data_IF_868233092620
#
_entry.id   IF_868233092620
#
_cell.length_a   1.000
_cell.length_b   1.000
_cell.length_c   1.000
_cell.angle_alpha   90.00
_cell.angle_beta   90.00
_cell.angle_gamma   90.00
#
_symmetry.space_group_name_H-M   'P 1'
#
loop_
_entity.id
_entity.type
_entity.pdbx_description
1 polymer ?
#
# COMPACT_ATOMS: atom_id res chain seq x y z
N UNK A 1 -27.26 59.80 64.83
CA UNK A 1 -27.00 60.90 64.16
C UNK A 1 -25.32 60.36 63.67
N UNK A 2 -25.50 60.93 61.80
CA UNK A 2 -24.38 60.37 61.37
C UNK A 2 -23.79 59.34 61.29
N UNK A 3 -23.94 58.86 59.86
CA UNK A 3 -23.83 59.20 58.32
C UNK A 3 -22.59 59.38 58.27
N UNK A 4 -21.21 58.80 58.03
CA UNK A 4 -20.71 58.90 56.61
C UNK A 4 -20.21 57.80 55.54
N UNK A 5 -19.85 58.48 54.13
CA UNK A 5 -20.50 57.30 53.07
C UNK A 5 -18.53 58.01 52.86
N UNK A 6 -18.25 56.10 52.33
CA UNK A 6 -16.75 55.84 51.93
C UNK A 6 -17.91 55.32 50.51
N UNK A 7 -17.00 55.26 49.70
CA UNK A 7 -17.14 55.50 48.35
C UNK A 7 -16.36 54.52 47.91
N UNK A 8 -16.39 53.44 47.45
CA UNK A 8 -15.48 52.22 46.85
C UNK A 8 -15.79 52.25 45.44
N UNK A 9 -14.84 52.75 44.68
CA UNK A 9 -14.78 52.33 43.33
C UNK A 9 -14.34 50.62 43.31
N UNK A 10 -15.44 50.49 42.37
CA UNK A 10 -15.64 49.01 42.35
C UNK A 10 -15.15 49.09 40.59
N UNK A 11 -13.68 49.00 40.40
CA UNK A 11 -13.35 48.74 38.50
C UNK A 11 -13.80 47.35 37.91
N UNK A 12 -14.36 48.24 37.08
CA UNK A 12 -15.54 46.75 36.30
C UNK A 12 -14.61 46.67 35.10
N UNK A 13 -13.61 45.91 35.52
CA UNK A 13 -12.59 45.13 33.91
C UNK A 13 -13.48 44.47 33.18
N UNK A 14 -14.05 44.72 32.27
CA UNK A 14 -14.71 44.49 30.70
C UNK A 14 -14.03 43.31 30.41
N UNK A 15 -13.81 41.92 30.77
CA UNK A 15 -12.62 41.01 29.70
C UNK A 15 -13.84 40.89 28.20
N UNK A 16 -13.79 41.22 27.13
CA UNK A 16 -14.04 41.28 26.15
C UNK A 16 -13.53 39.77 25.93
N UNK A 17 -14.03 38.93 26.03
CA UNK A 17 -13.60 37.54 25.22
C UNK A 17 -13.89 37.16 23.93
N UNK A 18 -12.89 37.87 23.07
CA UNK A 18 -13.10 37.36 21.75
C UNK A 18 -12.98 36.16 21.66
N UNK A 19 -13.92 35.56 21.26
CA UNK A 19 -13.94 33.94 20.68
C UNK A 19 -13.72 33.76 19.39
N UNK A 20 -12.46 33.43 18.81
CA UNK A 20 -12.01 33.67 18.00
C UNK A 20 -12.70 32.02 17.45
N UNK A 21 -14.10 32.41 16.99
CA UNK A 21 -14.40 31.16 16.05
C UNK A 21 -13.17 30.78 15.26
N UNK A 22 -12.70 29.82 15.26
CA UNK A 22 -11.89 29.35 14.14
C UNK A 22 -13.25 28.40 13.73
N UNK A 23 -13.44 29.05 12.38
CA UNK A 23 -14.39 28.35 11.27
C UNK A 23 -13.40 27.55 10.43
N UNK A 24 -13.07 26.16 11.58
CA UNK A 24 -12.70 24.65 10.35
C UNK A 24 -14.07 25.13 9.50
N UNK A 25 -13.39 25.57 8.02
CA UNK A 25 -14.15 24.96 6.95
C UNK A 25 -14.00 23.61 6.99
N UNK A 26 -14.42 22.87 7.28
CA UNK A 26 -14.86 21.32 6.78
C UNK A 26 -14.83 21.30 5.58
N UNK A 27 -14.25 21.47 4.82
CA UNK A 27 -14.07 21.27 3.37
C UNK A 27 -15.34 20.56 2.81
N UNK A 28 -16.39 20.87 2.58
CA UNK A 28 -17.97 20.24 2.63
C UNK A 28 -17.13 18.86 1.19
N UNK A 29 -17.13 17.66 1.71
CA UNK A 29 -16.82 16.80 0.87
C UNK A 29 -17.98 16.90 0.15
N UNK A 30 -17.75 16.84 -1.63
CA UNK A 30 -18.63 17.02 -2.74
C UNK A 30 -19.07 15.19 -3.08
N UNK A 31 -20.73 15.13 -3.30
CA UNK A 31 -20.61 13.64 -3.57
C UNK A 31 -21.14 13.44 -5.03
N UNK A 32 -20.74 13.02 -6.24
CA UNK A 32 -21.80 12.80 -7.28
C UNK A 32 -22.69 12.44 -7.23
N UNK A 33 -23.76 12.54 -7.96
CA UNK A 33 -25.11 11.85 -8.79
C UNK A 33 -24.82 10.55 -8.49
N UNK A 34 -25.83 10.02 -7.70
CA UNK A 34 -26.40 8.77 -7.92
C UNK A 34 -26.45 8.46 -9.51
N UNK A 35 -27.34 8.92 -10.21
CA UNK A 35 -27.86 8.91 -11.43
C UNK A 35 -27.68 9.87 -12.30
N UNK A 36 -26.80 9.33 -13.83
CA UNK A 36 -26.53 10.63 -14.58
C UNK A 36 -24.88 10.47 -14.23
N UNK A 37 -23.91 11.43 -15.73
CA UNK A 37 -23.01 11.41 -15.67
C UNK A 37 -22.14 13.25 -15.30
N UNK A 38 -22.92 14.07 -14.61
CA UNK A 38 -22.83 15.37 -14.54
C UNK A 38 -21.62 14.87 -13.37
N UNK A 39 -20.74 15.68 -13.44
CA UNK A 39 -19.72 15.13 -12.10
C UNK A 39 -18.99 17.14 -12.17
N UNK A 40 -19.07 17.20 -10.34
CA UNK A 40 -18.72 18.59 -10.13
C UNK A 40 -16.96 18.55 -10.79
N UNK A 41 -16.41 19.35 -10.98
CA UNK A 41 -15.15 19.57 -11.61
C UNK A 41 -14.20 20.92 -10.36
N UNK A 42 -13.22 20.92 -10.00
CA UNK A 42 -12.49 21.94 -9.65
C UNK A 42 -10.95 21.91 -10.93
N UNK A 43 -10.09 22.83 -11.38
CA UNK A 43 -9.70 23.28 -12.06
C UNK A 43 -7.82 23.04 -11.24
N UNK A 44 -7.22 22.43 -11.91
CA UNK A 44 -5.85 22.39 -11.44
C UNK A 44 -5.08 24.24 -10.99
N UNK A 45 -4.90 24.81 -11.54
CA UNK A 45 -4.62 26.62 -11.64
C UNK A 45 -5.43 27.07 -9.59
N UNK A 46 -6.38 26.27 -9.69
CA UNK A 46 -6.96 27.33 -8.55
C UNK A 46 -7.16 26.06 -7.28
N UNK A 47 -6.34 25.14 -7.16
CA UNK A 47 -5.55 24.30 -6.39
C UNK A 47 -3.98 24.42 -6.56
N UNK A 48 -3.08 25.74 -7.78
CA UNK A 48 -1.89 25.78 -7.59
C UNK A 48 -1.41 24.14 -7.90
N UNK A 49 -2.03 23.25 -8.71
CA UNK A 49 -0.94 22.58 -9.58
C UNK A 49 -0.51 23.02 -10.56
N UNK A 50 0.76 21.97 -10.87
CA UNK A 50 1.61 22.28 -12.37
C UNK A 50 1.01 21.72 -13.61
N UNK A 51 0.19 22.53 -14.44
CA UNK A 51 -0.05 22.10 -15.93
C UNK A 51 1.08 21.43 -16.32
N UNK A 52 1.89 22.01 -16.30
CA UNK A 52 3.18 21.64 -17.06
C UNK A 52 3.63 19.46 -16.77
N UNK A 53 3.80 19.97 -15.42
CA UNK A 53 3.89 18.52 -14.88
C UNK A 53 2.56 17.52 -15.16
N UNK A 54 1.87 17.57 -15.21
CA UNK A 54 0.77 16.75 -15.79
C UNK A 54 0.61 16.18 -17.05
N UNK A 55 1.55 16.87 -18.07
CA UNK A 55 1.86 16.57 -19.39
C UNK A 55 2.77 15.49 -19.29
N UNK A 56 3.64 15.63 -18.51
CA UNK A 56 4.64 14.26 -17.74
C UNK A 56 3.83 13.17 -17.58
N UNK A 57 3.23 13.88 -16.31
CA UNK A 57 2.15 12.30 -15.76
C UNK A 57 0.93 11.55 -16.94
N UNK A 58 0.50 12.04 -18.24
CA UNK A 58 0.34 11.81 -18.86
C UNK A 58 0.61 10.68 -19.93
N UNK A 59 2.12 11.70 -20.38
CA UNK A 59 3.18 10.51 -21.36
C UNK A 59 3.32 8.97 -20.59
N UNK A 60 3.55 9.26 -18.87
CA UNK A 60 4.42 8.09 -18.57
C UNK A 60 2.90 7.27 -18.34
N UNK A 61 1.66 7.33 -17.83
CA UNK A 61 0.85 6.78 -17.95
C UNK A 61 0.41 5.91 -19.10
N UNK A 62 0.44 7.02 -20.37
CA UNK A 62 0.31 5.97 -21.80
C UNK A 62 1.48 4.90 -22.04
N UNK A 63 2.54 5.29 -22.02
CA UNK A 63 3.64 4.46 -21.78
C UNK A 63 3.42 3.05 -20.93
N UNK A 64 2.78 3.48 -19.80
CA UNK A 64 2.64 2.21 -18.94
C UNK A 64 1.33 1.70 -19.03
N UNK A 65 0.64 1.85 -20.48
CA UNK A 65 -0.62 0.93 -20.21
C UNK A 65 -2.07 1.15 -19.97
N UNK A 66 -1.91 2.86 -19.32
CA UNK A 66 -3.46 3.08 -18.70
C UNK A 66 -4.29 3.51 -19.56
N UNK A 67 -5.73 2.84 -19.28
CA UNK A 67 -6.62 3.03 -19.87
C UNK A 67 -7.39 4.34 -19.24
N UNK A 68 -7.79 4.61 -18.11
CA UNK A 68 -8.26 5.80 -16.93
C UNK A 68 -7.69 5.86 -16.32
N UNK A 69 -7.09 7.41 -15.82
CA UNK A 69 -7.49 8.05 -14.71
C UNK A 69 -7.95 9.07 -14.30
N UNK A 70 -8.24 8.54 -13.13
CA UNK A 70 -9.37 9.76 -12.35
C UNK A 70 -8.54 10.39 -11.64
N UNK A 71 -8.39 11.52 -10.95
CA UNK A 71 -8.17 12.20 -9.36
C UNK A 71 -9.38 13.10 -9.19
N UNK A 72 -9.48 13.25 -8.13
CA UNK A 72 -10.62 13.66 -7.11
C UNK A 72 -9.98 14.55 -6.51
N UNK A 73 -10.21 15.54 -5.92
CA UNK A 73 -9.94 16.25 -4.37
C UNK A 73 -11.67 16.80 -4.08
N UNK A 74 -11.42 16.40 -2.63
CA UNK A 74 -12.73 16.39 -2.01
C UNK A 74 -13.73 15.90 -2.60
N UNK A 75 -13.81 14.94 -3.42
CA UNK A 75 -14.90 14.74 -4.21
C UNK A 75 -15.24 15.21 -5.85
N UNK A 76 -14.36 16.12 -5.82
CA UNK A 76 -14.23 17.07 -7.27
C UNK A 76 -13.59 15.96 -8.37
N UNK A 77 -14.05 16.45 -9.49
CA UNK A 77 -12.52 15.52 -10.40
C UNK A 77 -11.71 17.13 -10.60
N UNK A 78 -10.57 16.55 -10.65
CA UNK A 78 -9.51 17.38 -10.68
C UNK A 78 -8.75 16.87 -12.37
N UNK A 79 -8.78 15.67 -12.32
CA UNK A 79 -8.41 14.90 -13.24
C UNK A 79 -9.00 14.19 -13.81
N UNK A 80 -9.45 13.97 -15.45
CA UNK A 80 -10.22 12.41 -15.82
C UNK A 80 -9.67 12.44 -17.03
N UNK A 81 -8.79 11.24 -17.24
CA UNK A 81 -8.15 11.67 -18.66
C UNK A 81 -8.60 9.82 -18.91
N UNK A 82 -8.92 9.31 -20.24
CA UNK A 82 -9.00 7.89 -21.17
C UNK A 82 -8.03 7.91 -22.22
N UNK A 83 -7.57 6.84 -22.04
CA UNK A 83 -6.65 6.89 -23.19
C UNK A 83 -7.16 5.96 -24.06
N UNK A 84 -6.31 6.06 -25.66
CA UNK A 84 -6.88 5.18 -26.72
C UNK A 84 -8.28 5.17 -26.80
N UNK A 85 -8.66 4.32 -27.08
CA UNK A 85 -10.45 4.18 -27.18
C UNK A 85 -10.99 3.85 -25.77
N UNK A 86 -10.57 4.40 -24.71
CA UNK A 86 -11.49 3.44 -23.66
C UNK A 86 -12.24 4.89 -23.57
N UNK A 87 -13.45 4.96 -22.75
CA UNK A 87 -13.43 6.17 -22.43
C UNK A 87 -14.83 6.32 -21.02
N UNK A 88 -15.54 7.04 -20.74
CA UNK A 88 -16.27 7.12 -19.73
C UNK A 88 -16.80 5.92 -19.00
N UNK A 89 -17.68 5.70 -20.07
CA UNK A 89 -18.59 4.34 -19.72
C UNK A 89 -18.04 3.19 -19.77
N UNK A 90 -16.46 2.93 -20.04
CA UNK A 90 -16.16 1.56 -20.54
C UNK A 90 -15.53 1.01 -18.96
N UNK A 91 -16.48 -0.25 -19.16
CA UNK A 91 -15.53 -1.13 -18.02
C UNK A 91 -14.75 -1.91 -17.96
N UNK A 92 -14.20 -2.24 -16.70
CA UNK A 92 -12.98 -2.69 -16.31
C UNK A 92 -13.12 -3.41 -15.44
N UNK A 93 -12.09 -4.81 -15.47
CA UNK A 93 -11.99 -5.47 -13.95
C UNK A 93 -10.99 -4.66 -13.14
N UNK A 94 -10.99 -5.26 -11.39
CA UNK A 94 -10.45 -4.86 -10.23
C UNK A 94 -9.37 -5.52 -10.13
N UNK A 95 -9.55 -6.72 -10.45
CA UNK A 95 -8.69 -7.68 -9.91
C UNK A 95 -9.03 -7.60 -8.35
N UNK A 96 -7.79 -8.02 -8.01
CA UNK A 96 -7.60 -7.98 -6.24
C UNK A 96 -7.83 -6.60 -5.76
N UNK A 97 -7.67 -5.66 -6.16
CA UNK A 97 -8.46 -4.24 -6.14
C UNK A 97 -9.90 -4.17 -5.46
N UNK A 98 -10.66 -5.44 -5.82
CA UNK A 98 -12.33 -5.25 -5.46
C UNK A 98 -12.07 -6.16 -4.20
N UNK A 99 -10.88 -6.46 -3.71
CA UNK A 99 -11.04 -7.42 -2.04
C UNK A 99 -11.24 -6.46 -1.34
N UNK A 100 -11.29 -4.78 -1.30
CA UNK A 100 -11.67 -4.03 -0.65
C UNK A 100 -13.09 -3.68 -0.46
N UNK A 101 -14.12 -3.97 -1.49
CA UNK A 101 -15.51 -4.34 -1.54
C UNK A 101 -16.08 -5.18 -0.48
N UNK A 102 -15.45 -6.43 -0.66
CA UNK A 102 -15.59 -7.85 -0.13
C UNK A 102 -15.15 -7.52 1.70
N UNK A 103 -14.24 -6.62 1.66
CA UNK A 103 -14.21 -6.26 3.56
C UNK A 103 -14.84 -5.09 3.79
N UNK A 104 -15.67 -4.16 2.89
CA UNK A 104 -16.36 -3.34 3.41
C UNK A 104 -17.49 -4.13 3.46
N UNK A 105 -18.34 -4.90 3.02
CA UNK A 105 -19.44 -5.53 2.38
C UNK A 105 -19.55 -7.07 3.81
N UNK A 106 -18.44 -7.41 4.23
CA UNK A 106 -18.49 -7.85 5.66
C UNK A 106 -18.41 -7.13 6.67
N UNK A 107 -18.20 -5.86 6.83
CA UNK A 107 -18.57 -5.23 7.47
C UNK A 107 -20.13 -4.34 7.95
N UNK A 108 -20.72 -4.30 6.63
CA UNK A 108 -22.00 -4.53 6.76
C UNK A 108 -22.76 -5.56 7.00
N UNK A 109 -22.48 -6.72 6.97
CA UNK A 109 -22.40 -8.40 7.47
C UNK A 109 -23.03 -8.14 8.79
N UNK A 110 -21.30 -7.71 9.17
CA UNK A 110 -21.38 -7.54 10.77
C UNK A 110 -21.90 -6.63 11.37
N UNK A 111 -22.62 -6.09 11.45
CA UNK A 111 -22.94 -4.61 11.79
C UNK A 111 -24.91 -4.89 11.70
N UNK A 112 -25.27 -5.61 10.57
CA UNK A 112 -26.58 -6.09 10.25
C UNK A 112 -26.99 -7.49 11.37
N UNK A 113 -25.96 -7.92 11.81
CA UNK A 113 -25.89 -9.22 12.85
C UNK A 113 -25.69 -10.74 11.83
N UNK A 114 -25.77 -10.56 10.83
CA UNK A 114 -25.36 -11.66 9.99
C UNK A 114 -24.46 -12.71 10.18
N UNK A 115 -23.31 -12.13 10.49
CA UNK A 115 -21.95 -12.72 11.00
C UNK A 115 -21.50 -12.09 12.36
N UNK A 116 -20.38 -12.46 12.82
CA UNK A 116 -19.16 -12.15 13.62
C UNK A 116 -17.52 -11.95 12.98
N UNK A 117 -16.92 -10.99 12.86
CA UNK A 117 -15.53 -11.85 12.33
C UNK A 117 -14.60 -12.77 13.00
N UNK A 118 -15.13 -12.53 14.13
CA UNK A 118 -14.84 -14.06 15.04
C UNK A 118 -15.29 -15.18 14.95
N UNK A 119 -16.23 -15.40 14.22
CA UNK A 119 -16.94 -16.48 13.79
C UNK A 119 -15.87 -17.49 13.12
N UNK A 120 -15.99 -18.38 13.41
CA UNK A 120 -15.30 -19.69 12.69
C UNK A 120 -15.80 -19.91 10.97
N UNK A 121 -15.10 -19.38 10.24
CA UNK A 121 -15.52 -20.18 8.46
C UNK A 121 -16.06 -21.09 8.20
N UNK A 122 -16.38 -22.20 8.66
CA UNK A 122 -17.12 -23.47 9.04
C UNK A 122 -18.29 -23.12 9.41
N UNK A 123 -18.45 -22.57 10.05
CA UNK A 123 -19.65 -22.07 9.90
C UNK A 123 -21.00 -21.84 9.42
N UNK A 124 -20.16 -20.97 8.17
CA UNK A 124 -20.82 -20.76 6.91
C UNK A 124 -20.44 -21.29 5.23
N UNK A 125 -19.21 -21.89 5.60
CA UNK A 125 -18.46 -22.88 4.43
C UNK A 125 -19.21 -24.57 4.79
N UNK A 126 -19.31 -24.88 6.03
CA UNK A 126 -19.17 -26.21 6.40
C UNK A 126 -18.00 -26.80 7.14
N UNK A 127 -18.36 -27.67 7.78
CA UNK A 127 -16.99 -28.68 7.76
C UNK A 127 -16.27 -29.31 7.24
N UNK A 128 -15.12 -29.31 6.86
CA UNK A 128 -14.04 -29.81 5.93
C UNK A 128 -14.15 -28.99 4.28
N UNK A 129 -14.29 -27.58 4.79
CA UNK A 129 -14.23 -27.27 3.52
C UNK A 129 -12.15 -26.89 3.51
N UNK A 130 -11.72 -27.10 4.05
CA UNK A 130 -10.39 -27.85 3.72
C UNK A 130 -9.80 -28.70 3.96
N UNK A 131 -8.48 -29.22 3.39
CA UNK A 131 -7.73 -30.49 3.59
C UNK A 131 -7.02 -30.27 5.26
N UNK A 132 -7.16 -29.24 5.78
CA UNK A 132 -6.65 -29.20 7.81
C UNK A 132 -6.70 -30.08 7.62
N UNK A 133 -6.49 -30.62 9.26
CA UNK A 133 -7.13 -31.10 10.24
C UNK A 133 -7.80 -30.62 10.71
N UNK A 134 -8.92 -31.56 11.41
CA UNK A 134 -10.20 -30.63 11.57
C UNK A 134 -10.22 -29.54 12.73
N UNK A 135 -8.68 -29.98 13.92
CA UNK A 135 -8.77 -29.13 14.72
C UNK A 135 -7.73 -27.65 14.46
N UNK A 136 -7.41 -27.80 13.15
CA UNK A 136 -6.74 -26.74 12.71
C UNK A 136 -7.97 -25.95 11.83
N UNK A 137 -8.49 -26.45 11.22
CA UNK A 137 -9.77 -25.58 10.38
C UNK A 137 -10.38 -25.01 11.02
N UNK A 138 -11.20 -25.80 12.16
CA UNK A 138 -11.48 -25.10 13.43
C UNK A 138 -11.28 -23.73 14.15
N UNK A 139 -9.98 -23.57 13.98
CA UNK A 139 -9.21 -22.44 14.07
C UNK A 139 -9.66 -21.29 13.13
N UNK A 140 -9.80 -21.28 12.06
CA UNK A 140 -9.98 -20.33 10.92
C UNK A 140 -11.55 -19.68 11.28
N UNK A 141 -11.09 -18.11 11.52
CA UNK A 141 -12.04 -17.50 11.34
C UNK A 141 -12.41 -16.62 10.53
N UNK A 142 -12.97 -15.52 10.32
CA UNK A 142 -13.39 -14.48 9.37
C UNK A 142 -12.19 -13.64 9.04
N UNK A 143 -11.85 -12.86 10.64
CA UNK A 143 -10.61 -12.40 10.10
C UNK A 143 -9.46 -12.60 10.53
N UNK A 144 -9.43 -14.01 10.08
CA UNK A 144 -8.13 -14.60 8.99
C UNK A 144 -8.24 -14.32 7.69
N UNK A 145 -9.40 -14.77 7.61
CA UNK A 145 -8.99 -14.53 6.04
C UNK A 145 -9.07 -12.79 5.47
N UNK A 146 -9.63 -12.03 6.63
CA UNK A 146 -9.57 -10.98 6.07
C UNK A 146 -8.46 -10.02 6.10
N UNK A 147 -7.37 -10.55 7.31
CA UNK A 147 -6.08 -10.19 7.13
C UNK A 147 -5.18 -10.84 6.84
N UNK A 148 -5.19 -11.80 5.95
CA UNK A 148 -4.94 -12.95 5.43
C UNK A 148 -3.51 -13.78 6.36
N UNK A 149 -4.43 -14.45 7.19
CA UNK A 149 -3.69 -15.12 8.16
C UNK A 149 -4.27 -16.35 8.36
N UNK A 150 -4.97 -16.85 7.54
CA UNK A 150 -5.77 -18.01 7.83
C UNK A 150 -4.65 -19.39 7.36
N UNK A 151 -2.97 -19.17 7.52
CA UNK A 151 -2.67 -20.17 8.15
C UNK A 151 -2.46 -21.43 6.95
N UNK A 152 -3.25 -21.14 5.45
CA UNK A 152 -3.70 -21.96 4.78
C UNK A 152 -1.77 -21.98 3.71
N UNK A 153 -1.31 -22.79 2.99
CA UNK A 153 -0.24 -22.77 2.13
C UNK A 153 -0.65 -21.97 0.74
N UNK A 154 -0.07 -20.70 0.80
CA UNK A 154 0.13 -20.54 -0.56
C UNK A 154 0.79 -20.61 -1.62
N UNK A 155 1.80 -21.78 -1.35
CA UNK A 155 2.95 -21.84 -2.17
C UNK A 155 2.05 -23.47 -2.60
N UNK A 156 0.96 -23.25 -3.41
CA UNK A 156 0.12 -24.66 -4.08
C UNK A 156 0.39 -24.45 -5.65
N UNK A 157 0.37 -25.08 -6.53
CA UNK A 157 0.17 -25.44 -7.97
C UNK A 157 -0.87 -24.22 -8.51
N UNK A 158 -1.92 -24.00 -7.70
CA UNK A 158 -3.18 -22.89 -7.94
C UNK A 158 -3.34 -22.39 -6.99
N UNK A 159 -3.17 -21.31 -6.39
CA UNK A 159 -3.20 -20.37 -5.33
C UNK A 159 -4.87 -20.20 -4.93
N UNK A 160 -5.44 -19.95 -6.61
CA UNK A 160 -6.55 -19.53 -6.65
C UNK A 160 -7.73 -20.90 -6.53
N UNK A 161 -7.39 -21.62 -6.49
CA UNK A 161 -8.54 -23.09 -6.24
C UNK A 161 -8.86 -23.02 -4.84
N UNK A 162 -10.23 -22.81 -4.91
CA UNK A 162 -11.01 -22.96 -3.89
C UNK A 162 -11.52 -24.18 -3.39
N UNK A 163 -11.38 -25.41 -3.81
CA UNK A 163 -11.14 -26.63 -3.77
C UNK A 163 -10.86 -27.27 -2.55
N UNK A 164 -11.48 -28.06 -1.40
CA UNK A 164 -11.06 -28.35 -0.28
C UNK A 164 -9.38 -28.63 0.00
N UNK A 165 -9.25 -30.02 -1.11
CA UNK A 165 -8.22 -30.16 -1.81
C UNK A 165 -6.89 -29.39 -1.82
N UNK A 166 -7.19 -28.44 -2.31
CA UNK A 166 -6.34 -27.01 -2.65
C UNK A 166 -5.95 -26.62 -1.07
N UNK A 167 -6.65 -25.92 -0.16
CA UNK A 167 -6.23 -25.78 0.77
C UNK A 167 -5.82 -26.53 1.88
N UNK A 168 -4.86 -26.32 1.69
CA UNK A 168 -3.74 -27.14 2.59
C UNK A 168 -3.03 -26.38 4.30
N UNK A 169 -2.91 -27.18 5.03
CA UNK A 169 -1.89 -26.94 6.16
C UNK A 169 -0.80 -26.55 6.43
N UNK A 170 -0.60 -25.10 6.58
CA UNK A 170 0.91 -24.33 6.56
C UNK A 170 1.20 -24.21 7.52
N UNK A 171 0.38 -23.47 8.50
CA UNK A 171 0.51 -23.12 9.89
C UNK A 171 -0.55 -22.49 11.00
N UNK A 172 -0.53 -22.70 12.00
CA UNK A 172 -1.56 -22.23 12.55
C UNK A 172 -2.39 -20.77 12.20
N UNK A 173 -4.12 -20.68 12.24
CA UNK A 173 -4.14 -19.39 11.98
C UNK A 173 -3.61 -18.68 13.14
N UNK A 174 -3.82 -17.04 12.51
CA UNK A 174 -3.14 -15.73 12.81
C UNK A 174 -1.36 -15.65 13.23
N UNK A 175 -0.94 -16.93 13.03
CA UNK A 175 1.00 -17.09 13.02
C UNK A 175 1.40 -16.71 11.24
N UNK A 176 0.95 -16.91 10.27
CA UNK A 176 1.54 -16.25 9.30
C UNK A 176 0.54 -15.70 8.18
N UNK A 177 1.36 -14.79 8.21
CA UNK A 177 0.90 -13.58 6.62
C UNK A 177 0.84 -14.52 5.16
N UNK A 178 -0.14 -14.48 4.58
CA UNK A 178 0.34 -14.98 3.41
C UNK A 178 -0.90 -14.41 2.30
N UNK A 179 -0.21 -13.27 1.39
CA UNK A 179 -1.13 -13.03 0.24
C UNK A 179 -2.10 -14.35 -0.62
N UNK A 180 -3.08 -15.02 0.31
CA UNK A 180 -3.43 -16.17 -0.75
C UNK A 180 -5.08 -15.84 -1.13
N UNK A 181 -5.15 -16.09 -2.54
CA UNK A 181 -6.52 -15.89 -3.01
C UNK A 181 -7.71 -16.58 -2.52
N UNK A 182 -7.49 -18.08 -2.57
CA UNK A 182 -8.43 -18.86 -2.12
C UNK A 182 -8.86 -18.21 -1.19
N UNK A 183 -8.86 -19.08 -0.03
CA UNK A 183 -8.74 -18.30 1.52
C UNK A 183 -9.94 -16.85 1.59
N UNK A 184 -9.36 -16.01 0.49
CA UNK A 184 -10.20 -14.21 0.21
C UNK A 184 -11.61 -14.66 -0.16
N UNK A 185 -11.27 -15.30 -1.68
CA UNK A 185 -12.43 -15.80 -2.36
C UNK A 185 -13.52 -16.54 -1.48
N UNK A 186 -13.11 -17.47 -1.03
CA UNK A 186 -14.46 -18.14 -0.19
C UNK A 186 -15.11 -17.33 1.02
N UNK A 187 -14.91 -16.06 0.93
CA UNK A 187 -15.73 -14.71 1.56
C UNK A 187 -17.05 -14.89 0.87
N UNK A 188 -16.53 -14.89 -0.14
CA UNK A 188 -17.85 -14.27 -0.81
C UNK A 188 -19.04 -15.20 -0.61
N UNK A 189 -18.85 -17.23 -0.45
CA UNK A 189 -19.77 -17.91 -0.08
C UNK A 189 -19.90 -17.45 1.46
N UNK A 190 -19.27 -17.25 2.39
CA UNK A 190 -19.52 -16.64 3.85
C UNK A 190 -20.42 -15.62 3.52
N UNK A 191 -20.39 -14.67 3.15
CA UNK A 191 -21.81 -13.56 2.75
C UNK A 191 -22.49 -14.34 2.33
N UNK A 192 -22.42 -14.80 1.40
CA UNK A 192 -23.65 -15.39 0.51
C UNK A 192 -24.54 -16.48 1.27
N UNK A 193 -23.92 -17.08 2.49
CA UNK A 193 -24.60 -18.18 3.23
C UNK A 193 -25.18 -17.27 4.75
N UNK A 194 -24.06 -16.39 4.93
CA UNK A 194 -24.87 -15.85 6.28
C UNK A 194 -25.95 -14.55 5.93
N UNK A 195 -25.86 -14.00 4.26
CA UNK A 195 -27.00 -13.02 4.18
C UNK A 195 -28.22 -13.94 3.42
N UNK A 196 -27.82 -15.23 3.08
CA UNK A 196 -28.89 -15.58 2.36
C UNK A 196 -29.58 -15.34 1.25
N UNK A 197 -28.38 -14.58 0.39
CA UNK A 197 -28.94 -13.97 -0.83
C UNK A 197 -26.92 -14.25 -1.88
N UNK A 198 -27.55 -14.05 -2.92
CA UNK A 198 -26.09 -14.16 -4.05
C UNK A 198 -25.51 -12.80 -3.59
N UNK A 199 -24.16 -12.78 -3.57
CA UNK A 199 -23.06 -11.69 -3.23
C UNK A 199 -23.83 -10.02 -4.49
N UNK A 200 -23.90 -10.70 -5.68
CA UNK A 200 -24.34 -9.17 -6.46
C UNK A 200 -25.46 -8.89 -6.10
N UNK A 201 -26.66 -9.20 -5.43
CA UNK A 201 -27.61 -9.15 -4.54
C UNK A 201 -27.83 -8.49 -3.65
N UNK A 202 -26.73 -8.89 -2.61
CA UNK A 202 -26.14 -8.05 -1.25
C UNK A 202 -25.48 -6.77 -1.79
N UNK A 203 -24.30 -6.83 -2.36
CA UNK A 203 -23.19 -5.71 -2.87
C UNK A 203 -24.61 -4.77 -3.50
N UNK A 204 -25.52 -4.91 -4.42
CA UNK A 204 -26.60 -3.95 -5.25
C UNK A 204 -27.26 -3.22 -4.00
N UNK A 205 -27.67 -4.48 -3.41
CA UNK A 205 -28.64 -3.79 -2.31
C UNK A 205 -27.70 -2.50 -0.76
N UNK A 206 -26.94 -3.20 -0.48
CA UNK A 206 -25.77 -2.47 0.44
C UNK A 206 -25.17 -1.24 0.27
N UNK A 207 -24.09 -1.48 -1.43
CA UNK A 207 -23.27 -0.30 -1.74
C UNK A 207 -23.50 0.00 -3.06
N UNK A 208 -23.98 -0.49 -4.14
CA UNK A 208 -23.59 -0.44 -5.30
C UNK A 208 -24.53 0.39 -5.79
N UNK A 209 -26.21 0.35 -5.67
CA UNK A 209 -27.13 1.47 -5.53
C UNK A 209 -27.03 2.39 -4.27
N UNK A 210 -26.58 2.19 -3.71
CA UNK A 210 -26.65 3.56 -2.45
C UNK A 210 -26.12 4.39 -2.64
N UNK A 211 -24.97 4.24 -3.39
CA UNK A 211 -23.63 5.31 -3.91
C UNK A 211 -23.54 5.57 -5.54
N UNK A 212 -24.85 4.81 -6.32
CA UNK A 212 -24.80 4.95 -8.00
C UNK A 212 -23.65 4.56 -8.72
N UNK A 213 -22.87 3.25 -8.12
CA UNK A 213 -22.24 2.51 -8.78
C UNK A 213 -22.76 1.76 -9.80
N UNK A 214 -21.96 1.55 -11.12
CA UNK A 214 -22.28 0.38 -11.93
C UNK A 214 -21.50 -0.53 -11.67
N UNK A 215 -21.64 -1.84 -12.45
CA UNK A 215 -20.58 -3.18 -12.56
C UNK A 215 -21.03 -3.84 -11.45
N UNK A 216 -20.40 -5.43 -11.57
CA UNK A 216 -21.44 -6.27 -10.83
C UNK A 216 -19.99 -7.24 -10.67
N UNK A 217 -19.96 -8.56 -10.12
CA UNK A 217 -19.17 -9.77 -9.95
C UNK A 217 -19.58 -10.63 -10.65
N UNK A 218 -18.58 -11.19 -11.62
CA UNK A 218 -18.15 -11.96 -12.38
C UNK A 218 -17.06 -13.29 -11.72
N UNK A 219 -17.53 -14.85 -11.79
CA UNK A 219 -16.85 -15.52 -12.24
C UNK A 219 -15.93 -16.01 -13.08
N UNK A 220 -14.92 -16.51 -12.92
CA UNK A 220 -13.88 -16.56 -13.64
C UNK A 220 -12.83 -17.65 -13.10
N UNK A 221 -13.17 -18.80 -13.53
CA UNK A 221 -12.41 -19.85 -12.84
C UNK A 221 -12.88 -20.17 -11.19
N UNK A 222 -11.73 -20.22 -10.07
CA UNK A 222 -12.47 -19.92 -8.92
C UNK A 222 -12.33 -18.61 -8.82
N UNK A 223 -11.78 -17.43 -9.29
CA UNK A 223 -12.01 -16.08 -8.82
C UNK A 223 -13.22 -15.72 -9.19
N UNK A 224 -13.50 -14.16 -8.09
CA UNK A 224 -14.71 -13.51 -8.34
C UNK A 224 -14.25 -11.66 -8.19
N UNK A 225 -14.65 -11.83 -9.84
CA UNK A 225 -13.63 -10.29 -10.42
C UNK A 225 -14.64 -9.34 -10.52
N UNK A 226 -15.02 -7.85 -9.69
CA UNK A 226 -15.96 -6.82 -10.02
C UNK A 226 -15.28 -6.54 -11.38
N UNK A 227 -16.09 -5.72 -11.70
CA UNK A 227 -16.23 -5.13 -13.05
C UNK A 227 -16.99 -3.93 -13.06
N UNK A 228 -15.86 -2.52 -13.09
CA UNK A 228 -16.96 -1.23 -13.14
C UNK A 228 -16.83 -0.37 -13.94
N UNK A 229 -17.11 0.81 -14.22
CA UNK A 229 -16.46 2.04 -14.66
C UNK A 229 -15.58 2.70 -14.18
N UNK A 230 -14.23 3.35 -14.23
CA UNK A 230 -13.65 3.90 -13.27
C UNK A 230 -13.99 5.38 -12.45
N UNK A 231 -15.42 5.46 -12.80
CA UNK A 231 -16.31 7.04 -11.84
C UNK A 231 -17.08 5.99 -11.10
N UNK A 232 -16.83 4.59 -11.13
CA UNK A 232 -17.70 3.56 -10.15
C UNK A 232 -16.42 3.64 -8.89
N UNK A 233 -15.14 3.03 -9.79
CA UNK A 233 -14.16 2.72 -8.31
C UNK A 233 -13.82 4.17 -7.29
N UNK A 234 -13.93 5.41 -8.55
CA UNK A 234 -13.69 6.81 -7.46
C UNK A 234 -14.77 7.12 -6.50
N UNK A 235 -16.04 6.21 -6.83
CA UNK A 235 -16.68 6.72 -6.02
C UNK A 235 -16.98 5.78 -4.59
N UNK A 236 -16.39 4.95 -4.89
CA UNK A 236 -16.33 3.75 -3.65
C UNK A 236 -15.13 4.39 -3.24
N UNK A 237 -14.11 4.94 -3.77
CA UNK A 237 -12.97 5.97 -3.02
C UNK A 237 -13.50 7.46 -2.15
N UNK A 238 -14.48 7.91 -2.65
CA UNK A 238 -15.32 8.74 -1.85
C UNK A 238 -15.98 8.35 -0.84
N UNK A 239 -16.09 6.64 -0.84
CA UNK A 239 -17.29 6.41 0.45
C UNK A 239 -16.21 6.38 1.59
N UNK A 240 -15.32 5.46 1.09
CA UNK A 240 -14.09 5.25 2.00
C UNK A 240 -13.65 6.52 2.43
N UNK A 241 -13.35 7.74 2.11
CA UNK A 241 -12.53 8.89 2.52
C UNK A 241 -13.80 9.18 3.76
N UNK A 242 -14.56 9.01 3.48
CA UNK A 242 -16.08 9.49 4.08
C UNK A 242 -16.10 9.09 5.47
N UNK A 243 -15.67 7.76 5.55
CA UNK A 243 -15.67 6.80 6.61
C UNK A 243 -17.05 6.33 6.53
N UNK A 244 -17.57 5.43 5.18
CA UNK A 244 -18.65 4.86 4.70
C UNK A 244 -20.11 5.61 4.82
N UNK A 245 -19.75 6.66 4.91
CA UNK A 245 -20.81 7.75 4.82
C UNK A 245 -21.16 8.27 3.22
N UNK A 246 -22.30 7.98 2.67
CA UNK A 246 -22.58 8.71 0.78
C UNK A 246 -23.79 10.04 1.94
N UNK A 247 -23.15 11.01 1.74
CA UNK A 247 -23.79 12.61 2.06
C UNK A 247 -24.41 12.15 3.53
N UNK A 248 -26.03 11.91 3.49
CA UNK A 248 -26.46 11.82 4.80
C UNK A 248 -26.89 10.00 5.05
N UNK A 249 -26.46 9.28 3.96
CA UNK A 249 -26.74 7.83 4.08
C UNK A 249 -25.11 6.99 4.70
N UNK A 250 -25.64 6.60 5.98
CA UNK A 250 -24.50 5.76 6.53
C UNK A 250 -24.81 4.54 5.98
N UNK A 251 -23.65 4.12 5.58
CA UNK A 251 -23.64 2.42 4.77
C UNK A 251 -23.06 1.56 5.76
N UNK A 252 -22.13 2.26 6.22
CA UNK A 252 -21.41 1.50 7.24
C UNK A 252 -20.61 2.38 8.73
N UNK A 253 -21.89 2.10 9.17
CA UNK A 253 -21.91 2.89 11.22
C UNK A 253 -20.90 2.53 12.15
N UNK A 254 -20.68 0.66 12.03
CA UNK A 254 -19.66 0.26 12.80
C UNK A 254 -18.16 0.83 12.55
N UNK A 255 -17.67 2.05 13.46
CA UNK A 255 -16.38 2.61 13.28
C UNK A 255 -15.45 2.04 13.80
N UNK A 256 -15.66 0.62 15.08
CA UNK A 256 -14.72 0.30 15.44
C UNK A 256 -14.40 -1.31 14.24
N UNK A 257 -14.71 -1.48 13.43
CA UNK A 257 -14.77 -2.20 12.20
C UNK A 257 -13.92 -1.21 11.11
N UNK A 258 -14.89 -0.11 10.87
CA UNK A 258 -14.23 0.58 10.16
C UNK A 258 -12.80 1.05 9.78
N UNK A 259 -12.37 1.44 11.18
CA UNK A 259 -11.15 1.84 12.09
C UNK A 259 -10.07 0.66 11.83
N UNK A 260 -10.24 -0.49 12.03
CA UNK A 260 -9.15 -1.59 11.49
C UNK A 260 -9.48 -1.96 10.33
N UNK A 261 -10.37 -1.92 9.70
CA UNK A 261 -10.05 -2.28 8.35
C UNK A 261 -9.16 -1.53 7.65
N UNK A 262 -8.60 -0.24 7.79
CA UNK A 262 -8.45 0.62 7.42
C UNK A 262 -6.92 1.03 8.12
N UNK A 263 -6.58 0.27 9.17
CA UNK A 263 -5.19 0.02 9.89
C UNK A 263 -4.54 -0.95 10.07
N UNK A 264 -3.39 -1.05 10.30
CA UNK A 264 -2.88 -2.09 11.12
C UNK A 264 -3.33 -3.34 11.80
N UNK A 265 -3.92 -4.58 11.36
CA UNK A 265 -4.63 -5.57 11.47
C UNK A 265 -3.83 -6.64 12.48
N UNK A 266 -2.24 -6.84 12.24
CA UNK A 266 -2.13 -7.82 12.58
C UNK A 266 -0.41 -7.52 12.72
N UNK A 267 0.43 -8.41 13.09
CA UNK A 267 2.14 -7.84 13.61
C UNK A 267 3.37 -8.05 12.87
N UNK A 268 2.42 -9.15 11.66
CA UNK A 268 3.45 -9.65 10.79
C UNK A 268 3.74 -8.74 9.69
N UNK A 269 2.49 -8.35 9.07
CA UNK A 269 3.12 -7.46 8.03
C UNK A 269 2.08 -5.80 8.51
N UNK A 270 2.52 -5.17 8.65
CA UNK A 270 2.21 -3.57 9.19
C UNK A 270 1.38 -3.21 8.32
N UNK A 271 1.76 -3.15 6.76
CA UNK A 271 1.59 -2.53 6.18
C UNK A 271 -0.37 -2.89 5.44
N UNK A 272 -1.06 -4.01 6.46
CA UNK A 272 -2.05 -4.52 5.78
C UNK A 272 -3.34 -4.46 6.63
N UNK A 273 -4.14 -4.06 6.44
CA UNK A 273 -5.34 -4.14 6.86
C UNK A 273 -6.44 -5.21 6.50
N UNK A 274 -7.42 -5.02 6.88
CA UNK A 274 -8.83 -5.93 6.47
C UNK A 274 -8.80 -5.72 4.39
N UNK A 275 -8.33 -6.45 4.12
CA UNK A 275 -7.85 -6.84 2.53
C UNK A 275 -7.11 -4.86 1.88
N UNK A 276 -7.09 -4.18 2.76
CA UNK A 276 -6.30 -2.71 2.57
C UNK A 276 -5.07 -2.98 2.60
N UNK A 277 -4.31 -2.38 1.44
CA UNK A 277 -2.96 -1.74 1.77
C UNK A 277 -2.52 -0.56 2.21
N UNK A 278 -1.54 -0.40 3.25
CA UNK A 278 -1.48 0.88 3.86
C UNK A 278 0.03 0.96 3.88
N UNK A 279 -0.06 2.70 3.38
CA UNK A 279 1.38 3.12 2.93
C UNK A 279 2.00 3.81 4.61
N UNK A 280 3.22 4.11 4.83
CA UNK A 280 3.59 4.94 5.52
C UNK A 280 4.16 4.28 7.02
N UNK A 281 3.89 3.04 6.64
CA UNK A 281 4.28 1.79 7.77
C UNK A 281 5.69 1.80 8.21
N UNK A 282 6.00 1.19 9.66
CA UNK A 282 7.39 0.90 9.31
C UNK A 282 7.98 -0.49 8.93
N UNK A 283 7.07 -1.26 7.99
CA UNK A 283 7.50 -2.26 7.27
C UNK A 283 6.14 -3.29 6.50
N UNK A 284 6.70 -4.11 5.97
CA UNK A 284 5.78 -4.70 4.97
C UNK A 284 6.31 -5.92 4.23
N UNK A 285 5.17 -6.63 4.08
CA UNK A 285 5.86 -7.90 2.98
C UNK A 285 4.69 -7.86 1.75
N UNK A 286 5.55 -8.60 1.25
CA UNK A 286 4.57 -8.92 -0.67
C UNK A 286 4.14 -10.48 -0.32
N UNK A 287 3.04 -10.25 -1.45
CA UNK A 287 2.78 -11.97 -1.76
C UNK A 287 4.01 -12.21 -2.39
N UNK A 288 3.88 -13.98 -2.01
CA UNK A 288 4.68 -14.85 -2.24
C UNK A 288 5.95 -14.84 -1.75
N UNK A 289 6.10 -14.00 -0.42
CA UNK A 289 6.78 -14.04 0.12
C UNK A 289 6.58 -13.96 2.02
N UNK A 290 7.83 -14.38 2.34
CA UNK A 290 7.97 -14.12 3.89
C UNK A 290 8.54 -13.33 4.97
N UNK A 291 9.44 -12.56 3.54
CA UNK A 291 10.52 -11.37 3.92
C UNK A 291 9.62 -10.01 4.46
N UNK A 292 9.80 -9.28 5.87
CA UNK A 292 9.86 -8.37 6.22
C UNK A 292 10.81 -7.05 5.89
N UNK A 293 10.45 -6.49 4.59
CA UNK A 293 11.02 -5.41 4.44
C UNK A 293 10.59 -4.27 4.76
N UNK A 294 11.47 -3.79 5.67
CA UNK A 294 12.11 -2.06 6.76
C UNK A 294 11.10 -0.95 5.89
N UNK A 295 10.44 -0.35 6.26
CA UNK A 295 10.23 0.85 5.11
C UNK A 295 8.85 0.85 5.01
N UNK A 296 8.42 1.99 3.95
CA UNK A 296 7.11 1.95 3.31
C UNK A 296 7.34 1.98 2.08
N UNK A 297 6.13 0.48 1.71
CA UNK A 297 5.97 0.35 0.08
C UNK A 297 5.63 1.14 -0.81
N UNK A 298 5.42 2.18 -0.39
CA UNK A 298 5.30 3.86 -1.41
C UNK A 298 5.75 5.26 -0.55
N UNK A 299 6.92 5.34 -1.05
CA UNK A 299 7.64 6.58 -0.27
C UNK A 299 7.08 7.59 -0.58
N UNK A 300 7.15 7.97 -1.73
CA UNK A 300 6.40 9.00 -2.58
C UNK A 300 5.21 9.51 -2.40
N UNK A 301 4.53 8.32 -1.90
CA UNK A 301 2.88 8.42 -1.52
C UNK A 301 2.62 9.58 0.31
N UNK A 302 1.81 10.21 0.25
CA UNK A 302 1.35 10.13 1.48
C UNK A 302 1.04 9.37 2.73
N UNK A 303 2.11 9.32 3.97
CA UNK A 303 1.98 8.44 5.01
C UNK A 303 0.36 7.63 5.26
N UNK A 304 -0.55 8.69 5.22
CA UNK A 304 -2.11 8.16 5.66
C UNK A 304 -2.97 7.57 4.38
N UNK A 305 -1.66 7.17 3.12
CA UNK A 305 -2.37 6.84 1.99
C UNK A 305 -3.20 5.35 2.24
N UNK A 306 -4.41 5.03 2.12
CA UNK A 306 -4.76 3.53 2.26
C UNK A 306 -4.78 3.20 0.67
N UNK A 307 -4.79 1.92 0.51
CA UNK A 307 -4.95 1.51 -1.49
C UNK A 307 -5.59 0.53 -1.33
N UNK A 308 -6.45 0.48 -2.57
CA UNK A 308 -6.92 -1.20 -3.29
C UNK A 308 -5.86 -1.46 -4.92
N UNK A 309 -5.50 -2.62 -4.24
CA UNK A 309 -4.29 -2.45 -5.48
C UNK A 309 -4.53 -4.14 -6.17
N UNK A 310 -4.35 -4.28 -7.29
CA UNK A 310 -4.65 -5.43 -7.96
C UNK A 310 -4.02 -5.87 -9.18
N UNK A 311 -4.11 -6.51 -9.84
CA UNK A 311 -2.95 -7.57 -10.68
C UNK A 311 -3.20 -5.90 -11.97
N UNK A 312 -2.07 -5.94 -12.53
CA UNK A 312 -2.08 -5.50 -13.77
C UNK A 312 -1.85 -3.94 -13.42
N UNK A 313 -1.86 -3.38 -12.24
CA UNK A 313 -2.10 -2.18 -11.62
C UNK A 313 -3.39 -1.78 -11.50
N UNK A 314 -4.54 -2.13 -11.63
CA UNK A 314 -5.60 -1.87 -10.96
C UNK A 314 -5.78 -1.02 -9.83
N UNK A 315 -5.88 0.37 -9.54
CA UNK A 315 -4.89 1.07 -8.49
C UNK A 315 -6.27 1.97 -7.73
N UNK A 316 -6.50 2.30 -6.63
CA UNK A 316 -7.36 2.89 -5.65
C UNK A 316 -7.00 3.49 -4.59
N UNK A 317 -6.42 4.90 -4.49
CA UNK A 317 -5.46 5.34 -3.40
C UNK A 317 -6.62 6.13 -2.68
N UNK A 318 -6.51 6.71 -1.50
CA UNK A 318 -7.45 7.42 -1.08
C UNK A 318 -6.25 7.89 -0.07
N UNK A 319 -6.11 9.41 0.04
CA UNK A 319 -5.35 10.21 0.67
C UNK A 319 -6.14 10.67 1.95
N UNK A 320 -6.60 10.85 3.01
CA UNK A 320 -7.20 11.56 3.56
C UNK A 320 -7.00 12.71 4.37
N UNK A 321 -5.63 13.09 4.38
CA UNK A 321 -4.91 14.37 4.72
C UNK A 321 -4.52 15.43 3.69
N UNK A 322 -5.18 14.89 2.17
CA UNK A 322 -4.93 15.77 1.21
C UNK A 322 -6.44 15.81 0.32
N UNK A 323 -7.04 15.13 1.07
CA UNK A 323 -8.80 14.66 0.31
C UNK A 323 -8.35 14.29 -1.21
N UNK A 324 -7.62 13.68 -1.39
CA UNK A 324 -7.36 13.21 -2.57
C UNK A 324 -8.32 11.55 -2.98
N UNK A 325 -8.38 11.12 -3.90
CA UNK A 325 -8.96 9.51 -4.25
C UNK A 325 -8.38 9.81 -5.58
N UNK A 326 -7.51 8.57 -6.21
CA UNK A 326 -6.97 8.50 -7.57
C UNK A 326 -7.25 7.00 -7.55
N UNK A 327 -7.71 6.95 -8.86
CA UNK A 327 -7.77 5.92 -9.63
C UNK A 327 -6.90 5.70 -11.00
N UNK A 328 -7.01 4.62 -11.21
CA UNK A 328 -5.84 3.97 -12.43
C UNK A 328 -6.63 2.03 -12.78
N UNK A 329 -6.53 2.45 -13.97
CA UNK A 329 -7.40 1.21 -14.79
C UNK A 329 -6.04 0.88 -15.92
N UNK A 330 -5.78 -0.22 -16.21
CA UNK A 330 -5.51 -0.55 -17.28
C UNK A 330 -4.80 -1.85 -17.63
N UNK A 331 -3.45 -1.86 -18.47
CA UNK A 331 -3.25 -3.41 -18.61
C UNK A 331 -1.83 -3.10 -17.74
N UNK A 332 -0.97 -4.36 -18.14
CA UNK A 332 -0.25 -4.27 -17.07
C UNK A 332 0.87 -3.65 -17.54
N UNK A 333 1.71 -2.62 -16.46
CA UNK A 333 2.58 -1.54 -16.68
C UNK A 333 3.72 -1.86 -17.62
N UNK A 334 4.07 -3.04 -17.35
CA UNK A 334 5.29 -3.59 -17.48
C UNK A 334 5.17 -4.72 -17.84
N UNK A 335 5.80 -6.34 -17.50
CA UNK A 335 5.65 -7.44 -17.52
C UNK A 335 4.93 -7.60 -16.41
N UNK A 336 3.56 -8.51 -16.37
CA UNK A 336 2.48 -8.88 -15.40
C UNK A 336 3.32 -9.18 -14.18
N UNK A 337 3.03 -8.31 -13.39
CA UNK A 337 3.21 -8.29 -11.82
C UNK A 337 1.51 -8.45 -10.66
N UNK A 338 1.68 -9.52 -10.12
CA UNK A 338 0.13 -9.75 -8.82
C UNK A 338 -0.49 -8.75 -8.64
N UNK A 339 0.71 -7.64 -7.90
CA UNK A 339 0.57 -6.35 -6.64
C UNK A 339 1.05 -5.85 -7.45
N UNK A 340 0.95 -4.24 -7.61
CA UNK A 340 1.93 -3.09 -7.90
C UNK A 340 2.84 -2.33 -7.44
N UNK A 341 2.67 -2.45 -5.99
CA UNK A 341 3.17 -0.89 -4.96
C UNK A 341 4.19 -0.70 -5.59
N UNK A 342 5.24 -1.17 -6.24
CA UNK A 342 6.23 -0.24 -7.03
C UNK A 342 5.56 0.62 -7.91
N UNK A 343 4.75 0.12 -9.19
CA UNK A 343 4.10 0.73 -10.06
C UNK A 343 3.48 1.86 -9.22
N UNK A 344 2.67 1.48 -8.17
CA UNK A 344 1.54 2.56 -7.66
C UNK A 344 2.85 3.84 -7.01
N UNK A 345 4.14 3.26 -6.65
CA UNK A 345 4.71 4.53 -5.87
C UNK A 345 5.43 5.60 -7.24
N UNK A 346 5.53 4.81 -8.66
CA UNK A 346 5.89 5.54 -9.57
C UNK A 346 4.79 6.22 -9.80
N UNK A 347 4.02 6.65 -10.28
CA UNK A 347 2.78 6.98 -10.14
C UNK A 347 2.84 7.97 -9.14
N UNK A 348 2.83 7.73 -8.06
CA UNK A 348 3.05 8.62 -6.87
C UNK A 348 4.14 9.62 -6.67
N UNK A 349 5.09 8.75 -7.45
CA UNK A 349 6.48 10.01 -7.65
C UNK A 349 6.58 11.54 -8.17
N UNK A 350 5.36 10.57 -9.76
CA UNK A 350 4.65 12.00 -10.78
C UNK A 350 3.76 12.83 -10.35
N UNK A 351 3.01 12.10 -9.88
CA UNK A 351 1.64 12.98 -9.18
C UNK A 351 2.00 14.07 -8.01
N UNK A 352 3.06 13.30 -7.42
CA UNK A 352 3.27 14.43 -6.22
C UNK A 352 4.30 15.78 -7.11
N UNK A 353 4.85 15.63 -8.22
CA UNK A 353 5.05 16.89 -8.85
C UNK A 353 3.91 17.84 -9.52
N UNK A 354 2.92 16.94 -9.95
CA UNK A 354 2.07 18.17 -9.94
C UNK A 354 0.87 18.83 -9.18
N UNK A 355 1.53 18.11 -7.89
CA UNK A 355 0.60 18.31 -6.74
C UNK A 355 1.50 19.50 -5.20
N UNK A 356 2.72 19.39 -6.18
CA UNK A 356 3.57 20.34 -5.75
C UNK A 356 3.57 19.60 -3.80
N UNK A 357 3.47 18.05 -4.06
CA UNK A 357 3.86 17.41 -2.65
C UNK A 357 5.12 17.36 -2.42
N UNK A 358 5.67 17.85 -1.35
CA UNK A 358 6.99 17.19 -0.62
C UNK A 358 6.88 16.43 0.47
N UNK A 359 6.74 15.32 0.09
CA UNK A 359 7.28 13.83 1.27
C UNK A 359 8.39 14.68 2.24
N UNK A 360 8.50 14.01 3.62
CA UNK A 360 9.40 14.17 4.14
C UNK A 360 10.64 13.52 4.05
N UNK A 361 10.85 12.76 2.82
CA UNK A 361 11.58 11.67 2.55
C UNK A 361 12.50 12.98 1.04
N UNK A 362 11.64 14.00 0.49
CA UNK A 362 12.03 14.75 -0.21
C UNK A 362 12.62 15.86 0.37
N UNK A 363 12.06 16.21 1.53
CA UNK A 363 13.04 17.08 2.39
C UNK A 363 14.65 16.13 2.81
N UNK A 364 14.70 15.10 2.68
CA UNK A 364 15.68 14.65 2.87
C UNK A 364 16.57 13.97 1.92
N UNK A 365 16.12 15.18 0.43
CA UNK A 365 16.30 14.80 -0.38
C UNK A 365 18.13 14.58 -0.54
N UNK A 366 18.36 13.53 -1.01
CA UNK A 366 18.59 12.50 -2.12
C UNK A 366 19.61 11.58 -1.29
N UNK A 367 19.25 10.56 -0.71
CA UNK A 367 20.13 9.71 -1.36
C UNK A 367 19.29 8.61 -1.78
N UNK A 368 19.57 9.19 -2.87
CA UNK A 368 19.61 8.13 -4.12
C UNK A 368 20.48 7.26 -3.66
N UNK A 369 20.31 5.76 -3.25
CA UNK A 369 21.28 4.93 -2.61
C UNK A 369 21.88 4.38 -4.17
N UNK A 370 22.49 5.57 -4.57
CA UNK A 370 23.26 5.04 -5.71
C UNK A 370 25.06 4.10 -5.22
N UNK A 371 25.11 3.44 -6.55
CA UNK A 371 25.94 2.79 -6.25
C UNK A 371 27.34 3.06 -5.69
N UNK A 372 28.27 3.32 -5.13
CA UNK A 372 29.33 3.80 -4.58
C UNK A 372 29.63 2.95 -3.34
N UNK A 373 31.35 3.34 -3.77
CA UNK A 373 32.26 2.70 -2.70
C UNK A 373 33.30 3.89 -2.70
N UNK A 374 33.60 3.71 -1.42
CA UNK A 374 33.92 5.10 -0.64
C UNK A 374 35.51 4.24 -0.76
N UNK A 375 36.43 5.24 -0.69
CA UNK A 375 38.00 5.28 -0.38
C UNK A 375 37.56 4.71 1.45
N UNK A 376 38.39 3.86 1.46
CA UNK A 376 38.55 3.37 2.87
C UNK A 376 39.05 4.01 3.90
N UNK A 377 38.96 4.10 4.97
CA UNK A 377 39.37 5.58 6.12
C UNK A 377 39.68 4.64 7.33
N UNK A 378 41.31 4.85 7.84
CA UNK A 378 42.25 5.44 7.53
C UNK A 378 42.83 4.85 6.14
N UNK A 379 43.36 5.40 5.27
CA UNK A 379 44.23 5.01 3.90
C UNK A 379 45.34 5.76 3.93
N UNK A 380 46.48 5.49 4.50
CA UNK A 380 47.50 3.96 4.89
C UNK A 380 46.43 3.61 6.25
N UNK A 381 46.31 2.19 6.24
CA UNK A 381 46.08 1.32 7.51
C UNK A 381 46.52 0.62 8.35
N UNK A 382 46.43 0.91 9.50
CA UNK A 382 47.91 -0.31 10.31
C UNK A 382 46.46 -0.93 11.30
N UNK A 383 45.89 -1.77 11.85
CA UNK A 383 46.41 -2.96 10.81
C UNK A 383 44.31 -2.90 10.32
N UNK A 384 43.83 -2.10 10.99
CA UNK A 384 42.27 -1.90 10.57
C UNK A 384 42.13 -0.80 9.96
N UNK A 385 41.07 -0.89 8.45
CA UNK A 385 40.25 -0.05 8.39
C UNK A 385 38.78 -0.13 8.16
N UNK A 386 37.85 1.02 7.73
CA UNK A 386 36.71 1.02 7.22
C UNK A 386 36.07 1.31 5.90
N UNK A 387 35.70 0.43 5.76
CA UNK A 387 35.10 0.62 4.20
C UNK A 387 33.22 0.97 3.72
N UNK A 388 33.15 1.77 3.47
CA UNK A 388 31.80 2.47 3.06
C UNK A 388 31.46 2.26 1.48
N UNK A 389 30.12 1.57 1.50
CA UNK A 389 29.60 1.49 0.56
C UNK A 389 28.48 1.57 0.39
N UNK A 390 27.51 2.19 -1.14
CA UNK A 390 26.01 2.01 -1.52
C UNK A 390 25.99 0.93 -2.30
N UNK A 391 24.61 0.59 -2.01
CA UNK A 391 23.80 -0.80 -2.84
C UNK A 391 22.78 0.30 -3.73
N UNK A 392 22.79 0.35 -5.33
CA UNK A 392 21.19 1.11 -5.74
C UNK A 392 20.03 -0.20 -5.51
N UNK A 393 18.89 0.86 -6.13
CA UNK A 393 17.49 0.19 -5.84
C UNK A 393 17.41 -0.42 -7.23
N UNK A 394 18.11 -0.35 -8.35
CA UNK A 394 17.84 -0.40 -9.64
C UNK A 394 18.85 -1.91 -10.10
N UNK A 395 18.74 -2.94 -8.97
CA UNK A 395 19.58 -3.90 -9.21
C UNK A 395 18.04 -4.65 -10.21
N UNK A 396 18.70 -6.03 -11.43
CA UNK A 396 18.06 -6.34 -12.26
C UNK A 396 17.07 -7.41 -11.23
N UNK A 397 17.66 -8.38 -9.79
CA UNK A 397 17.21 -8.74 -8.82
C UNK A 397 15.96 -8.22 -8.12
N UNK A 398 15.80 -6.96 -7.64
CA UNK A 398 14.89 -6.05 -7.32
C UNK A 398 13.53 -6.31 -8.29
N UNK A 399 13.83 -6.39 -10.02
CA UNK A 399 12.89 -6.72 -10.59
C UNK A 399 12.17 -7.73 -10.59
N UNK A 400 12.48 -9.12 -10.14
CA UNK A 400 11.97 -10.00 -10.25
C UNK A 400 11.18 -10.65 -8.71
N UNK A 401 11.12 -9.64 -7.65
CA UNK A 401 10.59 -9.94 -6.46
C UNK A 401 11.85 -10.02 -5.35
N UNK A 402 12.69 -10.40 -5.41
CA UNK A 402 13.76 -10.82 -4.59
C UNK A 402 14.29 -9.39 -3.93
N UNK A 403 14.27 -9.64 -2.16
CA UNK A 403 14.54 -8.58 -1.67
C UNK A 403 16.02 -7.75 -1.32
N UNK A 404 16.84 -8.23 -2.37
CA UNK A 404 18.14 -7.43 -2.53
C UNK A 404 19.01 -8.20 -3.63
N UNK A 405 19.93 -7.68 -3.91
CA UNK A 405 21.04 -8.10 -5.23
C UNK A 405 22.03 -8.75 -4.31
N UNK A 406 22.73 -9.66 -4.93
CA UNK A 406 23.82 -10.06 -3.99
C UNK A 406 25.11 -9.07 -4.26
N UNK A 407 25.56 -8.76 -2.90
CA UNK A 407 25.94 -7.87 -2.94
C UNK A 407 27.80 -8.68 -2.55
N UNK A 408 28.53 -8.37 -3.45
CA UNK A 408 30.22 -9.07 -2.56
C UNK A 408 31.40 -7.89 -2.71
N UNK A 409 31.82 -8.49 -1.45
CA UNK A 409 33.01 -6.67 -1.08
C UNK A 409 34.22 -7.81 -0.58
N UNK A 410 35.24 -8.22 -1.73
CA UNK A 410 36.16 -8.99 -2.22
C UNK A 410 38.08 -8.03 -1.66
N UNK A 411 38.76 -8.41 -1.20
CA UNK A 411 39.82 -8.22 -1.47
C UNK A 411 40.88 -8.55 -2.21
N UNK A 412 41.66 -8.23 -2.57
CA UNK A 412 42.43 -8.95 -3.27
C UNK A 412 44.43 -8.19 -3.44
N UNK A 413 45.12 -9.66 -3.89
CA UNK A 413 46.42 -8.61 -3.23
C UNK A 413 46.66 -8.16 -4.85
N UNK A 414 48.20 -7.67 -5.53
CA UNK A 414 48.33 -7.06 -6.06
C UNK A 414 49.02 -8.23 -7.87
N UNK A 415 48.31 -9.31 -7.24
CA UNK A 415 48.43 -10.50 -8.21
C UNK A 415 47.15 -10.97 -8.41
N UNK A 416 46.33 -10.14 -8.21
CA UNK A 416 44.92 -10.91 -7.85
C UNK A 416 44.00 -11.80 -7.60
N UNK A 417 44.66 -12.24 -6.77
CA UNK A 417 44.38 -13.68 -5.84
C UNK A 417 43.69 -12.87 -4.73
N UNK A 418 42.63 -13.71 -4.32
CA UNK A 418 41.61 -13.06 -3.31
C UNK A 418 42.18 -13.72 -1.80
N UNK A 419 42.40 -12.49 -0.50
CA UNK A 419 43.17 -12.49 0.59
C UNK A 419 41.98 -12.24 1.44
N UNK A 420 40.51 -11.86 1.04
CA UNK A 420 39.66 -11.51 2.20
C UNK A 420 38.41 -11.49 1.19
N UNK A 421 37.09 -12.52 1.65
CA UNK A 421 35.50 -11.51 1.54
C UNK A 421 35.59 -10.85 2.65
N UNK A 422 35.07 -9.75 2.70
CA UNK A 422 34.24 -9.23 3.76
C UNK A 422 32.87 -8.87 3.46
N UNK A 423 32.12 -9.02 2.59
CA UNK A 423 30.33 -9.08 1.77
C UNK A 423 30.54 -10.11 1.35
N UNK A 424 29.42 -11.48 1.28
CA UNK A 424 28.91 -11.76 0.13
C UNK A 424 27.34 -12.70 0.68
N UNK A 425 26.69 -11.48 0.31
CA UNK A 425 25.03 -11.80 1.16
C UNK A 425 24.21 -10.75 0.06
N UNK A 426 22.84 -10.96 0.29
CA UNK A 426 21.96 -10.48 -0.19
C UNK A 426 21.65 -9.36 0.70
N UNK A 427 21.74 -7.91 0.45
CA UNK A 427 21.46 -6.66 0.68
C UNK A 427 20.47 -5.50 0.04
N UNK A 428 19.47 -5.22 0.74
CA UNK A 428 18.66 -4.11 0.38
C UNK A 428 19.92 -3.25 -0.19
N UNK A 429 18.77 -2.16 -0.93
CA UNK A 429 19.73 -0.61 -1.08
C UNK A 429 19.70 -0.42 -0.18
N UNK A 430 20.79 0.72 0.38
CA UNK A 430 21.33 1.25 1.24
C UNK A 430 22.85 1.60 1.72
N UNK A 431 22.91 2.21 2.45
CA UNK A 431 24.32 2.55 2.69
C UNK A 431 24.95 1.88 3.77
N UNK A 432 26.68 1.30 3.56
CA UNK A 432 26.76 0.28 4.66
C UNK A 432 28.13 0.31 4.83
N UNK A 433 28.73 -0.10 6.03
CA UNK A 433 29.87 0.16 6.68
C UNK A 433 30.89 -1.12 6.77
N UNK A 434 31.61 -1.49 6.37
CA UNK A 434 32.76 -2.62 6.78
C UNK A 434 33.96 -2.67 7.39
N UNK A 435 34.13 -3.03 8.99
CA UNK A 435 35.42 -2.83 9.00
C UNK A 435 36.15 -4.15 8.69
N UNK A 436 37.56 -4.09 8.23
CA UNK A 436 38.47 -5.07 7.75
C UNK A 436 39.55 -4.56 8.47
N UNK A 437 40.36 -6.07 8.93
CA UNK A 437 41.24 -6.27 10.14
C UNK A 437 42.45 -6.86 8.83
N UNK A 438 43.32 -6.65 8.81
CA UNK A 438 44.46 -7.22 7.77
C UNK A 438 45.71 -7.36 8.62
N UNK A 439 45.45 -7.83 10.19
CA UNK A 439 46.51 -8.13 10.98
C UNK A 439 47.01 -9.41 10.38
N UNK A 440 47.08 -10.17 9.25
CA UNK A 440 47.22 -11.46 8.83
C UNK A 440 47.86 -11.09 7.60
N UNK A 441 47.93 -10.20 7.63
CA UNK A 441 48.30 -10.29 5.73
C UNK A 441 49.77 -8.93 6.00
N UNK A 442 50.77 -9.53 4.69
CA UNK A 442 51.87 -7.90 4.83
C UNK A 442 51.64 -6.95 4.73
N UNK A 443 52.75 -6.16 5.08
CA UNK A 443 52.43 -5.06 4.46
C UNK A 443 52.75 -4.45 3.18
N UNK A 444 51.90 -3.87 2.54
CA UNK A 444 51.38 -3.64 0.79
C UNK A 444 50.45 -3.17 0.56
N UNK A 445 50.29 -3.33 -0.65
CA UNK A 445 48.64 -2.51 -1.67
C UNK A 445 48.28 -3.41 -1.45
N UNK A 446 46.52 -3.59 -1.35
CA UNK A 446 45.55 -4.45 -1.76
C UNK A 446 44.80 -3.79 -2.77
N UNK A 447 43.37 -4.35 -3.36
CA UNK A 447 42.58 -3.69 -4.13
C UNK A 447 41.46 -4.44 -3.75
N UNK A 448 40.55 -3.45 -3.21
CA UNK A 448 39.02 -3.79 -2.78
C UNK A 448 38.20 -3.70 -4.31
N UNK A 449 37.38 -4.92 -4.26
CA UNK A 449 36.62 -5.04 -5.53
C UNK A 449 34.87 -5.03 -4.83
N UNK A 450 34.21 -3.75 -4.94
CA UNK A 450 32.57 -4.29 -4.57
C UNK A 450 31.80 -4.82 -6.11
N UNK A 451 30.65 -5.38 -6.06
CA UNK A 451 30.18 -6.05 -7.11
C UNK A 451 28.47 -6.11 -6.04
N UNK A 452 27.81 -5.22 -7.05
CA UNK A 452 26.07 -5.27 -6.70
C UNK A 452 25.27 -5.06 -8.51
N UNK A 453 25.28 -6.82 -8.38
CA UNK A 453 24.71 -6.98 -9.81
C UNK A 453 25.29 -6.90 -11.11
N UNK A 454 24.83 -5.98 -12.17
CA UNK A 454 25.78 -5.22 -12.61
C UNK A 454 26.95 -4.02 -12.52
N UNK A 455 26.61 -3.48 -11.34
CA UNK A 455 27.46 -2.70 -11.02
C UNK A 455 28.89 -2.89 -10.53
N UNK A 456 29.83 -2.41 -10.81
CA UNK A 456 31.34 -2.86 -10.34
C UNK A 456 32.11 -1.60 -9.96
N UNK A 457 32.78 -1.78 -8.99
CA UNK A 457 33.62 -0.50 -8.51
C UNK A 457 34.82 -1.29 -7.73
N UNK A 458 35.80 -0.38 -8.36
CA UNK A 458 37.56 -0.80 -7.72
C UNK A 458 38.21 0.38 -7.12
N UNK A 459 39.15 -0.08 -5.90
CA UNK A 459 39.77 0.85 -5.40
C UNK A 459 40.85 0.43 -4.71
N UNK A 460 41.68 1.14 -3.94
CA UNK A 460 43.30 0.67 -3.57
C UNK A 460 43.28 0.86 -2.11
N UNK A 461 43.78 0.05 -1.46
CA UNK A 461 43.74 0.56 0.34
C UNK A 461 45.45 0.13 0.37
N UNK A 462 46.21 0.82 1.23
CA UNK A 462 47.40 0.52 1.87
C UNK A 462 47.93 0.11 2.94
N UNK A 463 47.85 -1.18 3.25
CA UNK A 463 48.46 -1.51 4.55
C UNK A 463 49.89 -1.44 5.02
N UNK A 464 50.30 -0.69 5.89
CA UNK A 464 51.89 -0.27 6.69
C UNK A 464 51.78 -0.62 8.61
N UNK A 465 52.56 -2.37 8.68
CA UNK A 465 52.58 -2.11 9.54
C UNK A 465 54.21 -2.06 10.47
#
# INVERSE_FOLDING_TARGET
MNLERVLKYKNCFFYFLITYSLNLMGQNLYFPPKTGNEWQSISLESLNWSSDKLDTLYNFLEEKNTKAFIVLKDGKIVIEKYFGTFVQDSNWYWASAGKTLTAFLVGIAQEEGFLSITDLSSKYLGNGWTSCPPEKERQITILNQLTMTSGLNDNVIDPFCTEPNCLEYEADAGVRWAYHNAPYTLLDGVLENAAGQSLNLYFNGKIRSRIGMNGLWVTSGYNNIYISTARSMAKFGILIQNKGIWETDTLLNDESYFNSMINTSQSLNKSYGYLWWLAGKESYMLPRTQVVIQGTWAPAAPPDMIAALGKNGQILNIVPSLGIVLVRMGEAPDSSVEVAPYFNNQIWQKFSEVIDYSTAIEKNKTKEFDFSLEQNYPNPFNPTTTIKFGTPLNSPLYQRGETGGLVTLKIFDILGREVATLVNEQKPAGNYEVKFDASNLASGVYIYKLQAGEFSSVKKLMLLK
#
